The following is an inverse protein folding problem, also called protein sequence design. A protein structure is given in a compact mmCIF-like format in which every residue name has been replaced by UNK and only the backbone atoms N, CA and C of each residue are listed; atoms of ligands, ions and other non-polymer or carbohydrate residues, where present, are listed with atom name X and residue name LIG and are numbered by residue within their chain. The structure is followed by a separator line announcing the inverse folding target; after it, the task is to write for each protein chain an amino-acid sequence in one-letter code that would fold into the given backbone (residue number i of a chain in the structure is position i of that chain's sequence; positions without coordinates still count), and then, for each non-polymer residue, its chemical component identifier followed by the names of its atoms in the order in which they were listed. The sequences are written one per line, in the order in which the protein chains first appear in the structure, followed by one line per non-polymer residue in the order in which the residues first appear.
data_IF_247425405894
#
_entry.id   IF_247425405894
#
_cell.length_a   1.000
_cell.length_b   1.000
_cell.length_c   1.000
_cell.angle_alpha   90.00
_cell.angle_beta   90.00
_cell.angle_gamma   90.00
#
_symmetry.space_group_name_H-M   'P 1'
#
loop_
_entity.id
_entity.type
_entity.pdbx_description
1 polymer ?
#
# COMPACT_ATOMS: atom_id res chain seq x y z
N UNK A 1 -14.62 -14.42 18.85
CA UNK A 1 -13.21 -13.56 18.28
C UNK A 1 -13.08 -12.58 18.97
N UNK A 2 -11.45 -12.63 19.42
CA UNK A 2 -10.91 -11.00 20.32
C UNK A 2 -10.68 -9.77 19.10
N UNK A 3 -10.31 -8.46 19.69
CA UNK A 3 -10.01 -7.66 18.86
C UNK A 3 -8.82 -7.77 17.85
N UNK A 4 -7.78 -8.18 18.32
CA UNK A 4 -6.73 -8.83 17.17
C UNK A 4 -6.48 -9.66 16.61
N UNK A 5 -7.88 -10.72 16.51
CA UNK A 5 -7.93 -11.48 15.36
C UNK A 5 -8.59 -11.24 14.39
N UNK A 6 -9.61 -10.66 15.09
CA UNK A 6 -10.37 -9.28 13.93
C UNK A 6 -9.66 -8.56 13.40
N UNK A 7 -8.88 -7.52 13.99
CA UNK A 7 -7.86 -6.68 13.13
C UNK A 7 -7.07 -7.56 12.25
N UNK A 8 -6.46 -8.44 12.63
CA UNK A 8 -5.28 -9.25 11.55
C UNK A 8 -6.45 -9.74 10.45
N UNK A 9 -7.49 -10.19 10.34
CA UNK A 9 -8.20 -10.74 8.99
C UNK A 9 -8.80 -9.77 8.60
N UNK A 10 -9.17 -8.18 9.00
CA UNK A 10 -9.35 -7.37 8.14
C UNK A 10 -8.16 -6.88 7.53
N UNK A 11 -6.70 -6.90 8.09
CA UNK A 11 -5.69 -6.62 7.44
C UNK A 11 -5.59 -7.83 5.97
N UNK A 12 -5.68 -8.71 6.45
CA UNK A 12 -5.63 -10.03 5.24
C UNK A 12 -6.43 -9.88 4.15
N UNK A 13 -7.76 -9.31 4.69
CA UNK A 13 -8.76 -9.03 3.52
C UNK A 13 -8.32 -7.91 2.85
N UNK A 14 -7.79 -7.00 3.43
CA UNK A 14 -7.06 -5.41 2.44
C UNK A 14 -5.90 -5.52 1.70
N UNK A 15 -5.14 -6.80 2.33
CA UNK A 15 -3.84 -7.09 1.65
C UNK A 15 -3.95 -7.81 0.22
N UNK A 16 -5.32 -8.58 0.44
CA UNK A 16 -5.66 -9.87 -0.61
C UNK A 16 -6.27 -8.61 -1.89
N UNK A 17 -7.00 -7.32 -1.40
CA UNK A 17 -7.50 -6.60 -2.53
C UNK A 17 -6.41 -5.40 -2.95
N UNK A 18 -5.26 -5.29 -2.63
CA UNK A 18 -4.68 -4.52 -2.93
C UNK A 18 -3.86 -5.32 -4.04
N UNK A 19 -3.22 -6.44 -3.77
CA UNK A 19 -2.72 -7.47 -4.60
C UNK A 19 -3.56 -7.83 -5.86
N UNK A 20 -4.71 -7.99 -5.82
CA UNK A 20 -5.86 -7.49 -6.92
C UNK A 20 -5.99 -6.20 -7.87
N UNK A 21 -6.05 -5.30 -7.18
CA UNK A 21 -5.43 -3.93 -7.43
C UNK A 21 -4.55 -3.45 -8.06
N UNK A 22 -3.15 -3.91 -7.96
CA UNK A 22 -2.36 -3.45 -7.78
C UNK A 22 -2.05 -3.94 -9.47
N UNK A 23 -1.14 -3.33 -10.33
CA UNK A 23 -0.45 -3.28 -11.80
C UNK A 23 0.09 -4.71 -11.88
N UNK A 24 0.26 -5.90 -12.88
CA UNK A 24 0.77 -6.96 -13.23
C UNK A 24 2.40 -6.31 -13.47
N UNK A 25 3.45 -6.98 -13.30
CA UNK A 25 4.80 -6.99 -13.24
C UNK A 25 5.00 -7.45 -15.05
N UNK A 26 4.31 -6.53 -16.19
CA UNK A 26 4.50 -7.04 -17.32
C UNK A 26 4.73 -5.67 -17.92
N UNK A 27 5.23 -6.37 -19.69
CA UNK A 27 5.26 -5.14 -20.45
C UNK A 27 6.42 -4.07 -20.69
N UNK A 28 6.52 -2.74 -21.29
CA UNK A 28 7.77 -2.17 -21.34
C UNK A 28 7.59 -1.24 -19.44
N UNK A 29 6.33 -1.27 -18.71
CA UNK A 29 7.18 -0.67 -17.57
C UNK A 29 7.45 -1.41 -16.54
N UNK A 30 7.48 -2.76 -16.94
CA UNK A 30 7.42 -3.78 -15.64
C UNK A 30 8.40 -3.18 -14.47
N UNK A 31 9.35 -2.51 -15.03
CA UNK A 31 10.21 -1.92 -13.72
C UNK A 31 9.35 -1.35 -12.18
N UNK A 32 8.84 -0.35 -13.14
CA UNK A 32 7.96 0.51 -12.47
C UNK A 32 6.76 -0.62 -11.44
N UNK A 33 6.34 -1.80 -12.63
CA UNK A 33 5.52 -2.07 -11.31
C UNK A 33 6.00 -2.89 -10.88
N UNK A 34 6.98 -3.50 -11.02
CA UNK A 34 7.68 -3.98 -9.46
C UNK A 34 8.03 -3.51 -8.46
N UNK A 35 8.16 -1.62 -8.62
CA UNK A 35 9.02 -0.72 -7.36
C UNK A 35 7.48 -0.51 -6.91
N UNK A 36 6.42 0.05 -7.63
CA UNK A 36 4.93 -0.18 -6.66
C UNK A 36 5.07 -1.16 -6.37
N UNK A 37 4.70 -2.61 -6.76
CA UNK A 37 4.00 -3.65 -5.79
C UNK A 37 4.78 -3.99 -4.78
N UNK A 38 6.35 -4.09 -4.27
CA UNK A 38 7.10 -3.70 -3.49
C UNK A 38 7.27 -2.90 -2.76
N UNK A 39 6.83 -1.95 -3.17
CA UNK A 39 6.48 -0.53 -2.25
C UNK A 39 5.15 -0.81 -1.22
N UNK A 40 4.04 -1.59 -2.05
CA UNK A 40 2.85 -1.75 -1.57
C UNK A 40 3.04 -2.69 -0.44
N UNK A 41 3.67 -3.90 -1.18
CA UNK A 41 3.64 -5.24 -0.46
C UNK A 41 4.40 -4.89 0.96
N UNK A 42 5.55 -4.04 0.85
CA UNK A 42 6.66 -4.07 1.86
C UNK A 42 5.88 -3.99 3.67
N UNK A 43 4.61 -4.28 3.47
CA UNK A 43 3.63 -4.20 4.84
C UNK A 43 3.06 -3.14 5.23
N UNK A 44 2.32 -2.68 6.48
CA UNK A 44 1.92 -1.89 7.13
C UNK A 44 0.76 -2.14 7.89
N UNK A 45 0.07 -1.21 8.37
CA UNK A 45 -0.89 -1.86 9.30
C UNK A 45 -2.17 -1.34 8.45
N UNK A 46 -2.56 -1.34 7.52
CA UNK A 46 -3.73 -0.80 6.75
C UNK A 46 -4.63 0.10 6.99
N UNK A 47 -4.15 0.72 7.96
CA UNK A 47 -5.29 1.43 9.21
C UNK A 47 -5.94 2.87 7.92
N UNK A 48 -5.59 3.05 7.15
CA UNK A 48 -6.24 4.14 6.27
C UNK A 48 -7.37 3.66 5.47
N UNK A 49 -7.26 2.38 4.69
CA UNK A 49 -8.27 1.80 3.68
C UNK A 49 -9.22 0.94 5.03
N UNK A 50 -8.92 0.71 6.05
CA UNK A 50 -9.65 -0.05 7.19
C UNK A 50 -10.97 1.01 7.92
N UNK A 51 -10.22 2.42 7.86
CA UNK A 51 -10.97 3.39 8.51
C UNK A 51 -12.22 3.49 7.29
N UNK A 52 -11.89 3.86 5.96
CA UNK A 52 -12.11 4.23 5.45
C UNK A 52 -13.59 3.89 4.64
N UNK A 53 -13.42 2.19 5.03
CA UNK A 53 -14.10 0.94 4.93
C UNK A 53 -15.46 1.11 6.12
N UNK A 54 -15.09 1.07 7.29
CA UNK A 54 -15.30 1.49 8.23
C UNK A 54 -16.36 2.44 8.16
N UNK A 55 -16.05 3.94 8.00
CA UNK A 55 -17.03 4.97 7.76
C UNK A 55 -17.93 4.64 6.80
N UNK A 56 -17.71 3.85 5.43
CA UNK A 56 -18.81 3.61 4.57
C UNK A 56 -20.06 3.17 5.40
N UNK A 57 -19.21 1.83 5.90
CA UNK A 57 -20.35 0.92 6.58
C UNK A 57 -21.09 1.93 7.50
N UNK A 58 -20.81 2.56 8.05
CA UNK A 58 -21.14 3.28 9.47
C UNK A 58 -22.27 4.26 8.86
N UNK A 59 -22.01 4.94 8.00
CA UNK A 59 -22.74 6.20 7.17
C UNK A 59 -23.75 5.44 5.95
N UNK A 60 -24.24 4.15 6.57
CA UNK A 60 -25.45 3.10 5.65
C UNK A 60 -24.85 2.46 4.08
N UNK A 61 -23.59 2.76 3.76
CA UNK A 61 -23.03 1.95 2.94
C UNK A 61 -23.32 0.60 2.70
N UNK A 62 -23.61 0.14 1.64
CA UNK A 62 -24.41 -1.68 1.72
C UNK A 62 -23.63 -2.20 0.51
N UNK A 63 -22.52 -1.30 -0.33
CA UNK A 63 -21.70 -2.33 -1.47
C UNK A 63 -20.31 -1.86 -1.27
N UNK A 64 -19.70 -2.82 -0.58
CA UNK A 64 -18.33 -2.10 -0.36
C UNK A 64 -17.45 -2.78 -1.15
N UNK A 65 -17.57 -3.39 -2.64
CA UNK A 65 -17.22 -3.62 -4.03
C UNK A 65 -16.77 -2.13 -4.35
N UNK A 66 -17.81 -1.08 -4.68
CA UNK A 66 -17.43 0.45 -4.83
C UNK A 66 -16.28 0.90 -3.88
N UNK A 67 -16.20 0.77 -2.75
CA UNK A 67 -15.02 1.20 -1.99
C UNK A 67 -13.65 0.54 -2.44
N UNK A 68 -13.81 -0.65 -2.65
CA UNK A 68 -12.03 -1.16 -3.17
C UNK A 68 -11.43 -0.59 -4.00
N UNK A 69 -11.30 0.05 -4.93
CA UNK A 69 -10.52 1.02 -5.73
C UNK A 69 -10.49 2.14 -4.70
N UNK A 70 -10.91 2.56 -3.83
CA UNK A 70 -10.74 3.92 -3.16
C UNK A 70 -9.66 3.48 -2.07
N UNK A 71 -10.32 1.99 -1.56
CA UNK A 71 -9.42 1.86 -0.36
C UNK A 71 -7.51 1.49 -1.23
N UNK A 72 -7.55 0.64 -2.07
CA UNK A 72 -6.36 0.95 -2.51
C UNK A 72 -5.60 1.84 -3.26
N UNK A 73 -5.67 2.95 -3.79
CA UNK A 73 -5.74 4.13 -4.18
C UNK A 73 -5.28 4.99 -2.63
N UNK A 74 -6.16 4.70 -2.18
CA UNK A 74 -5.72 5.70 -0.22
C UNK A 74 -4.46 5.24 0.19
N UNK A 75 -4.25 3.54 0.13
CA UNK A 75 -3.22 3.11 0.85
C UNK A 75 -1.91 3.22 -0.19
N UNK A 76 -1.96 3.45 -1.85
CA UNK A 76 -1.19 3.78 -2.51
C UNK A 76 -0.59 5.26 -2.15
N UNK A 77 -1.60 5.72 -2.43
CA UNK A 77 -1.25 7.80 -2.17
C UNK A 77 -0.10 7.47 -0.72
N UNK A 78 -0.78 6.65 0.29
CA UNK A 78 0.21 6.78 1.38
C UNK A 78 1.65 6.22 1.58
N UNK A 79 2.01 4.78 0.47
CA UNK A 79 2.85 4.13 0.31
C UNK A 79 3.77 5.37 -0.49
N UNK A 80 3.07 5.69 -1.49
CA UNK A 80 4.77 6.72 -2.69
C UNK A 80 4.84 7.94 -1.29
N UNK A 81 4.29 8.48 -0.64
CA UNK A 81 4.00 9.25 0.65
C UNK A 81 5.58 9.10 1.05
N UNK A 82 5.34 7.73 2.09
CA UNK A 82 6.42 7.11 2.35
C UNK A 82 7.58 6.52 2.03
N UNK A 83 7.71 6.30 0.27
CA UNK A 83 8.49 5.87 -0.41
C UNK A 83 9.71 7.61 -0.33
N UNK A 84 8.88 8.63 -1.08
CA UNK A 84 9.46 10.10 -1.10
C UNK A 84 10.11 10.34 -0.22
N UNK A 85 9.52 9.84 1.39
CA UNK A 85 10.52 10.61 2.52
C UNK A 85 11.45 9.86 2.80
N UNK A 86 11.58 8.28 2.38
CA UNK A 86 12.72 7.58 2.29
C UNK A 86 14.02 8.60 1.50
N UNK A 87 13.72 8.95 0.57
CA UNK A 87 14.72 9.45 -0.47
C UNK A 87 15.94 10.29 -0.07
N UNK A 88 16.71 10.05 -0.44
CA UNK A 88 18.30 10.88 -0.18
C UNK A 88 17.81 12.19 -0.01
N UNK A 89 17.30 13.13 -0.85
CA UNK A 89 16.66 14.52 -0.37
C UNK A 89 15.77 14.38 0.73
N UNK A 90 15.29 14.05 1.23
CA UNK A 90 14.29 13.45 2.51
C UNK A 90 14.92 13.15 3.65
N UNK A 91 14.65 12.14 4.06
CA UNK A 91 15.13 11.41 5.53
C UNK A 91 16.22 10.30 5.00
N UNK A 92 16.30 10.46 3.80
CA UNK A 92 17.66 9.46 3.39
C UNK A 92 17.80 7.79 4.33
N UNK A 93 16.62 7.45 4.03
CA UNK A 93 16.50 5.94 4.71
C UNK A 93 17.30 4.97 3.78
N UNK A 94 17.45 3.61 4.50
CA UNK A 94 17.69 2.66 3.59
C UNK A 94 17.47 1.73 3.78
N UNK A 95 16.43 1.89 5.15
CA UNK A 95 15.47 0.30 5.34
C UNK A 95 14.22 1.16 6.13
N UNK A 96 13.32 0.79 5.52
CA UNK A 96 11.73 0.66 5.96
C UNK A 96 10.91 -0.88 6.63
N UNK A 97 10.95 -1.03 7.83
CA UNK A 97 10.27 -2.03 8.49
C UNK A 97 10.74 -3.70 8.02
N UNK A 98 12.33 -3.40 8.08
CA UNK A 98 13.44 -4.54 8.02
C UNK A 98 13.94 -4.84 6.65
N UNK A 99 13.21 -3.99 5.56
CA UNK A 99 13.82 -4.33 3.78
C UNK A 99 14.20 -2.63 3.61
N UNK A 100 14.65 -3.04 2.99
CA UNK A 100 15.69 -1.68 2.19
C UNK A 100 14.21 -1.01 1.29
N UNK A 101 14.56 -0.16 1.49
CA UNK A 101 13.46 1.28 0.84
C UNK A 101 13.83 1.32 -0.57
N UNK A 102 12.34 1.60 -1.55
CA UNK A 102 12.58 1.38 -2.82
C UNK A 102 13.60 1.75 -3.63
N UNK A 103 13.93 2.92 -3.20
CA UNK A 103 15.20 3.92 -4.22
C UNK A 103 16.33 3.22 -3.82
N UNK A 104 16.59 2.64 -2.46
CA UNK A 104 17.82 1.26 -2.10
C UNK A 104 18.08 0.22 -3.13
N UNK A 105 16.93 -0.30 -3.10
CA UNK A 105 16.16 -1.42 -3.90
C UNK A 105 16.88 -1.19 -5.71
N UNK A 106 15.79 -0.30 -5.96
CA UNK A 106 15.20 -0.20 -7.85
C UNK A 106 16.19 1.39 -8.15
N UNK A 107 16.41 1.85 -7.39
CA UNK A 107 17.16 3.20 -7.68
C UNK A 107 16.39 4.36 -7.16
N UNK A 108 17.25 5.80 -7.16
CA UNK A 108 16.37 6.83 -7.22
C UNK A 108 15.83 7.46 -8.02
N UNK A 109 15.71 6.95 -9.09
CA UNK A 109 14.49 7.17 -10.50
C UNK A 109 13.57 6.33 -10.06
N UNK A 110 13.31 5.40 -9.98
CA UNK A 110 12.22 4.77 -9.63
C UNK A 110 11.65 5.16 -8.08
N UNK A 111 12.25 5.20 -7.55
CA UNK A 111 11.71 5.72 -6.16
C UNK A 111 11.06 6.72 -6.55
N UNK A 112 11.41 7.84 -7.39
CA UNK A 112 10.72 9.53 -7.55
C UNK A 112 9.60 9.42 -8.26
N UNK A 113 9.47 8.17 -9.23
CA UNK A 113 8.10 7.59 -9.76
C UNK A 113 7.48 7.42 -9.36
#
# INVERSE_FOLDING_TARGET
MNFNEELKQRVEQINALLAEKLPAEEGMQQRVAEAMNYSVNAGGKRLRPMLLLEVYRLLGGNDEKIMEPFMAALECIHTYSLVHDDLPAMDNDDYRRGKLTTHKKFGEDFGVL
#
